data_IF_647261415470
#
_entry.id   IF_647261415470
#
_cell.length_a   1.000
_cell.length_b   1.000
_cell.length_c   1.000
_cell.angle_alpha   90.00
_cell.angle_beta   90.00
_cell.angle_gamma   90.00
#
_symmetry.space_group_name_H-M   'P 1'
#
loop_
_entity.id
_entity.type
_entity.pdbx_description
1 polymer ?
#
# COMPACT_ATOMS: atom_id res chain seq x y z
N UNK A 1 -21.48 13.10 25.97
CA UNK A 1 -20.33 14.06 25.89
C UNK A 1 -19.06 12.67 25.74
N UNK A 2 -18.71 11.81 26.57
CA UNK A 2 -17.61 11.29 26.31
C UNK A 2 -17.20 10.24 24.69
N UNK A 3 -18.81 9.95 23.64
CA UNK A 3 -18.19 9.27 22.92
C UNK A 3 -18.09 10.22 21.77
N UNK A 4 -18.62 11.19 21.70
CA UNK A 4 -17.99 12.41 20.65
C UNK A 4 -16.75 12.30 20.41
N UNK A 5 -16.34 13.06 21.30
CA UNK A 5 -14.74 13.47 21.65
C UNK A 5 -13.67 11.98 21.26
N UNK A 6 -14.17 11.14 21.56
CA UNK A 6 -13.43 9.69 21.00
C UNK A 6 -13.48 9.46 19.91
N UNK A 7 -14.92 9.26 19.31
CA UNK A 7 -15.24 9.38 17.91
C UNK A 7 -14.29 10.33 16.75
N UNK A 8 -14.36 11.77 17.21
CA UNK A 8 -13.50 12.80 16.71
C UNK A 8 -12.10 12.42 16.90
N UNK A 9 -11.35 12.13 18.11
CA UNK A 9 -9.96 11.86 18.00
C UNK A 9 -9.96 10.81 16.91
N UNK A 10 -10.46 9.64 17.18
CA UNK A 10 -10.51 8.36 16.29
C UNK A 10 -10.45 8.74 14.40
N UNK A 11 -11.18 9.72 13.68
CA UNK A 11 -11.29 10.07 12.70
C UNK A 11 -10.32 11.20 12.20
N UNK A 12 -10.04 11.90 13.14
CA UNK A 12 -8.23 12.64 13.14
C UNK A 12 -6.97 11.53 12.94
N UNK A 13 -6.76 10.76 13.78
CA UNK A 13 -5.94 9.60 13.71
C UNK A 13 -6.21 8.81 12.47
N UNK A 14 -7.07 8.25 11.38
CA UNK A 14 -7.65 7.76 10.85
C UNK A 14 -7.01 8.31 9.15
N UNK A 15 -7.03 9.79 9.59
CA UNK A 15 -7.04 10.78 8.03
C UNK A 15 -5.55 10.92 8.35
N UNK A 16 -4.68 10.88 9.55
CA UNK A 16 -3.42 11.42 9.44
C UNK A 16 -2.28 9.87 9.11
N UNK A 17 -3.11 8.93 9.66
CA UNK A 17 -2.48 7.57 9.00
C UNK A 17 -2.64 7.09 7.25
N UNK A 18 -3.97 7.41 7.07
CA UNK A 18 -3.88 7.54 5.46
C UNK A 18 -3.05 8.60 4.73
N UNK A 19 -3.12 9.15 5.51
CA UNK A 19 -2.39 10.87 4.56
C UNK A 19 -0.96 10.09 4.41
N UNK A 20 -0.75 9.87 5.57
CA UNK A 20 1.09 9.33 5.97
C UNK A 20 1.78 8.01 5.12
N UNK A 21 0.32 7.00 5.13
CA UNK A 21 0.55 6.21 4.08
C UNK A 21 0.42 6.23 2.26
N UNK A 22 -0.55 7.37 2.04
CA UNK A 22 -0.74 7.81 0.41
C UNK A 22 1.06 8.52 0.15
N UNK A 23 1.71 9.65 1.18
CA UNK A 23 2.86 9.66 1.17
C UNK A 23 3.79 9.18 0.51
N UNK A 24 3.74 8.22 1.63
CA UNK A 24 5.56 6.81 1.47
C UNK A 24 4.52 5.92 0.37
N UNK A 25 3.41 5.67 0.01
CA UNK A 25 3.47 4.79 -0.96
C UNK A 25 3.52 5.73 -2.63
N UNK A 26 3.53 7.21 -2.22
CA UNK A 26 3.81 7.98 -3.75
C UNK A 26 5.14 8.14 -3.75
N UNK A 27 6.03 7.95 -2.69
CA UNK A 27 8.00 7.74 -2.51
C UNK A 27 8.09 6.84 -3.15
N UNK A 28 7.09 5.50 -2.99
CA UNK A 28 7.86 4.30 -3.68
C UNK A 28 6.89 4.18 -4.81
N UNK A 29 6.45 5.03 -5.54
CA UNK A 29 6.24 4.68 -6.78
C UNK A 29 4.44 4.52 -7.30
N UNK A 30 4.01 4.97 -6.11
CA UNK A 30 2.68 5.27 -7.07
C UNK A 30 2.35 6.51 -8.00
N UNK A 31 1.34 5.81 -8.52
CA UNK A 31 1.18 6.74 -9.81
C UNK A 31 0.17 8.21 -9.22
N UNK A 32 0.86 9.10 -9.97
CA UNK A 32 0.07 10.41 -9.47
C UNK A 32 -1.66 10.65 -9.83
N UNK A 33 -2.10 9.40 -10.61
CA UNK A 33 -3.44 9.93 -11.07
C UNK A 33 -4.27 8.93 -9.44
N UNK A 34 -3.22 7.79 -9.52
CA UNK A 34 -4.07 7.02 -8.05
C UNK A 34 -3.93 7.80 -7.00
N UNK A 35 -2.47 8.20 -6.99
CA UNK A 35 -2.51 9.75 -5.64
C UNK A 35 -3.47 10.03 -5.50
N UNK A 36 -4.13 11.28 -6.57
CA UNK A 36 -5.11 12.08 -7.03
C UNK A 36 -6.69 11.44 -6.43
N UNK A 37 -7.07 10.40 -6.93
CA UNK A 37 -7.99 9.24 -6.57
C UNK A 37 -8.06 9.18 -4.71
N UNK A 38 -6.82 8.52 -4.35
CA UNK A 38 -7.05 8.07 -3.07
C UNK A 38 -7.43 9.68 -2.48
N UNK A 39 -6.31 10.74 -2.16
CA UNK A 39 -6.77 11.75 -1.97
C UNK A 39 -8.17 12.91 -2.46
N UNK A 40 -9.16 11.90 -3.25
CA UNK A 40 -10.13 12.84 -3.40
C UNK A 40 -11.29 11.71 -2.23
N UNK A 41 -10.96 10.52 -2.54
CA UNK A 41 -11.22 9.97 -1.28
C UNK A 41 -11.09 10.17 0.19
N UNK A 42 -9.94 10.24 0.57
CA UNK A 42 -9.45 11.16 1.69
C UNK A 42 -10.69 12.60 1.73
N UNK A 43 -10.30 13.65 0.88
CA UNK A 43 -11.14 14.57 1.40
C UNK A 43 -12.63 14.35 1.04
N UNK A 44 -13.29 13.28 0.95
CA UNK A 44 -14.56 12.95 0.99
C UNK A 44 -14.71 12.22 2.50
N UNK A 45 -13.69 12.22 3.29
CA UNK A 45 -14.15 11.29 4.58
C UNK A 45 -14.42 9.31 4.38
N UNK A 46 -13.78 9.07 2.58
CA UNK A 46 -14.16 7.60 2.35
C UNK A 46 -12.84 6.59 2.94
N UNK A 47 -11.89 7.05 4.09
CA UNK A 47 -11.35 6.70 4.60
C UNK A 47 -10.68 5.29 4.30
N UNK A 48 -11.59 4.18 4.20
CA UNK A 48 -11.24 2.72 3.86
C UNK A 48 -11.20 2.67 2.23
N UNK A 49 -11.96 3.52 1.27
CA UNK A 49 -11.71 3.60 -0.23
C UNK A 49 -10.28 4.09 -0.23
N UNK A 50 -9.84 5.28 -0.04
CA UNK A 50 -8.64 5.73 0.09
C UNK A 50 -7.78 4.65 -0.13
N UNK A 51 -7.54 3.99 1.61
CA UNK A 51 -6.61 2.76 1.65
C UNK A 51 -6.97 1.62 0.32
N UNK A 52 -7.89 1.34 0.33
CA UNK A 52 -8.01 0.43 -0.81
C UNK A 52 -7.20 0.58 -2.28
N UNK A 53 -7.70 1.75 -2.52
CA UNK A 53 -6.66 3.08 -4.13
C UNK A 53 -5.49 2.06 -3.76
N UNK A 54 -4.89 2.70 -2.42
CA UNK A 54 -3.35 2.68 -2.37
C UNK A 54 -2.78 1.43 -2.55
N UNK A 55 -3.72 -0.07 -1.33
CA UNK A 55 -2.59 -1.30 -1.28
C UNK A 55 -3.26 -1.88 -2.91
N UNK A 56 -4.25 -1.54 -3.21
CA UNK A 56 -4.47 -2.65 -4.86
C UNK A 56 -3.79 -1.84 -5.78
N UNK A 57 -3.73 -0.32 -6.03
CA UNK A 57 -2.97 -0.03 -7.03
C UNK A 57 -1.18 -0.52 -6.40
N UNK A 58 -0.81 -0.12 -5.71
CA UNK A 58 0.26 -0.96 -5.85
C UNK A 58 1.01 -2.22 -5.83
N UNK A 59 -0.55 -2.99 -5.39
CA UNK A 59 -0.06 -4.65 -5.90
C UNK A 59 -0.34 -4.58 -7.44
N UNK A 60 -1.09 -4.18 -8.17
CA UNK A 60 -1.44 -4.09 -9.74
C UNK A 60 -0.50 -3.52 -10.51
N UNK A 61 0.18 -2.78 -9.90
CA UNK A 61 1.52 -2.00 -10.21
C UNK A 61 2.72 -2.80 -9.93
N UNK A 62 3.29 -4.10 -9.43
CA UNK A 62 3.88 -5.22 -9.09
C UNK A 62 4.96 -3.91 -8.15
N UNK A 63 4.60 -2.59 -7.15
CA UNK A 63 5.29 -1.72 -6.88
C UNK A 63 6.08 -2.46 -5.60
N UNK A 64 7.14 -2.56 -5.84
CA UNK A 64 8.13 -2.62 -4.73
C UNK A 64 7.96 -1.86 -3.61
N UNK A 65 7.56 -2.14 -2.41
CA UNK A 65 7.57 -1.42 -1.04
C UNK A 65 8.89 -1.66 -0.30
N UNK A 66 9.40 -1.00 0.97
CA UNK A 66 10.06 -1.12 2.08
C UNK A 66 9.27 -1.66 2.98
N UNK A 67 10.15 -2.18 4.24
CA UNK A 67 9.35 -2.66 5.17
C UNK A 67 8.66 -1.93 6.38
N UNK A 68 9.17 -0.54 5.87
CA UNK A 68 8.27 0.48 6.79
C UNK A 68 6.65 0.89 6.64
N UNK A 69 7.34 0.59 4.88
CA UNK A 69 6.07 1.22 4.18
C UNK A 69 5.08 -0.36 4.50
N UNK A 70 5.24 -1.03 4.33
CA UNK A 70 4.37 -2.56 4.85
C UNK A 70 3.54 -2.10 6.50
N UNK A 71 4.48 -1.92 7.44
CA UNK A 71 3.84 -1.53 8.77
C UNK A 71 3.25 -0.40 8.83
N UNK A 72 3.63 0.78 7.94
CA UNK A 72 2.44 1.86 7.83
C UNK A 72 1.00 1.17 7.07
N UNK A 73 1.16 0.13 6.41
CA UNK A 73 -0.28 -0.16 5.63
C UNK A 73 -0.92 -1.03 7.05
N UNK A 74 -0.54 -1.39 7.57
CA UNK A 74 -0.79 -2.39 8.55
C UNK A 74 -1.33 -1.62 9.99
N UNK A 75 -0.49 -0.95 10.23
CA UNK A 75 -0.91 0.38 11.34
C UNK A 75 -2.59 1.36 10.86
N UNK A 76 -2.38 1.74 9.56
CA UNK A 76 -3.81 2.13 8.60
C UNK A 76 -4.93 0.87 8.71
N UNK A 77 -4.65 0.23 8.50
CA UNK A 77 -5.62 -0.94 8.50
C UNK A 77 -6.34 -1.51 9.48
N UNK A 78 -5.26 -1.50 10.70
CA UNK A 78 -5.98 -1.38 12.35
C UNK A 78 -6.96 -0.21 12.40
N UNK A 79 -6.26 1.02 11.95
CA UNK A 79 -7.04 1.97 12.24
C UNK A 79 -8.41 2.04 11.88
N UNK A 80 -8.75 1.23 10.87
CA UNK A 80 -9.50 1.55 9.99
C UNK A 80 -10.72 -0.13 10.60
N UNK A 81 -9.83 -1.17 10.84
CA UNK A 81 -10.59 -2.20 11.82
C UNK A 81 -10.60 -3.22 10.90
N UNK A 82 -10.09 -3.29 9.66
CA UNK A 82 -9.81 -4.18 8.38
C UNK A 82 -9.29 -5.04 8.81
N UNK A 83 -9.52 -6.50 8.77
CA UNK A 83 -8.78 -7.72 8.45
C UNK A 83 -7.55 -7.96 7.60
N UNK A 84 -6.61 -8.22 8.34
CA UNK A 84 -5.42 -8.59 7.68
C UNK A 84 -5.23 -9.12 5.64
N UNK A 85 -6.42 -10.15 5.84
CA UNK A 85 -6.88 -10.30 3.84
C UNK A 85 -7.11 -9.20 2.93
N UNK A 86 -7.08 -8.00 3.53
CA UNK A 86 -7.07 -6.50 2.34
C UNK A 86 -5.84 -6.62 2.05
N UNK A 87 -4.39 -6.58 2.87
CA UNK A 87 -3.43 -6.16 2.49
C UNK A 87 -2.37 -7.02 2.41
N UNK A 88 -2.61 -8.34 2.93
CA UNK A 88 -1.81 -9.56 3.33
C UNK A 88 -0.89 -9.71 1.68
N UNK A 89 -1.37 -9.80 0.91
CA UNK A 89 -0.53 -10.06 -0.56
C UNK A 89 0.65 -8.53 -0.77
N UNK A 90 0.49 -7.80 -0.49
CA UNK A 90 1.91 -6.66 -0.72
C UNK A 90 3.12 -7.25 0.18
N UNK A 91 2.92 -8.41 1.19
CA UNK A 91 4.26 -8.76 1.83
C UNK A 91 4.70 -9.42 0.31
N UNK A 92 4.53 -9.84 -0.55
CA UNK A 92 5.24 -10.24 -2.03
C UNK A 92 6.22 -9.05 -2.76
N UNK A 93 5.33 -7.93 -2.39
CA UNK A 93 6.35 -6.60 -2.81
C UNK A 93 7.51 -6.20 -1.62
N UNK A 94 7.51 -6.71 -1.07
CA UNK A 94 8.07 -6.30 0.51
C UNK A 94 9.97 -6.48 0.23
N UNK A 95 10.59 -5.24 -0.16
CA UNK A 95 12.24 -5.65 -0.57
C UNK A 95 12.80 -5.60 1.01
N UNK A 96 13.38 -6.63 0.72
CA UNK A 96 14.58 -6.78 1.97
C UNK A 96 16.21 -7.93 1.78
N UNK A 97 17.08 -7.70 2.33
CA UNK A 97 17.92 -8.05 2.13
C UNK A 97 18.28 -9.53 1.96
N UNK A 98 16.93 -10.56 2.38
CA UNK A 98 17.37 -12.07 2.04
C UNK A 98 15.93 -12.45 1.17
N UNK A 99 15.47 -11.53 0.77
CA UNK A 99 14.12 -11.75 -0.36
C UNK A 99 14.10 -10.95 -1.53
N UNK A 100 13.74 -11.30 -2.51
CA UNK A 100 13.93 -10.78 -4.04
C UNK A 100 12.44 -10.95 -4.05
N UNK A 101 11.84 -9.62 -4.25
CA UNK A 101 10.41 -9.43 -4.55
C UNK A 101 9.86 -10.00 -5.28
N UNK A 102 8.36 -10.21 -5.94
CA UNK A 102 7.86 -11.13 -6.57
C UNK A 102 8.30 -10.57 -8.05
N UNK A 103 8.35 -9.14 -8.35
CA UNK A 103 8.32 -8.46 -9.79
C UNK A 103 9.65 -9.06 -10.09
N UNK A 104 10.74 -8.67 -9.21
CA UNK A 104 11.90 -9.12 -9.58
C UNK A 104 12.62 -9.90 -10.36
N UNK A 105 11.50 -11.45 -9.02
CA UNK A 105 11.97 -12.58 -9.81
C UNK A 105 11.04 -13.12 -10.85
N UNK A 106 9.86 -12.39 -10.89
CA UNK A 106 9.52 -12.29 -12.67
C UNK A 106 10.43 -12.14 -13.60
N UNK A 107 10.67 -10.80 -13.13
CA UNK A 107 11.77 -10.55 -14.32
C UNK A 107 12.97 -10.92 -14.62
N UNK A 108 13.65 -11.12 -13.93
CA UNK A 108 14.97 -12.57 -14.13
C UNK A 108 14.60 -13.72 -14.55
N UNK A 109 13.20 -14.54 -13.71
CA UNK A 109 12.80 -15.46 -14.84
C UNK A 109 12.94 -15.80 -16.19
N UNK A 110 12.51 -14.08 -16.59
CA UNK A 110 12.14 -13.86 -17.99
C UNK A 110 13.26 -13.76 -18.56
N UNK A 111 14.46 -13.15 -18.08
CA UNK A 111 15.64 -12.93 -18.55
C UNK A 111 16.17 -14.44 -18.83
N UNK A 112 16.21 -15.03 -17.78
CA UNK A 112 17.11 -16.26 -18.23
C UNK A 112 16.62 -17.58 -18.89
N UNK A 113 15.01 -17.19 -19.35
CA UNK A 113 14.58 -17.97 -20.52
C UNK A 113 15.00 -17.66 -21.52
N UNK A 114 15.04 -15.93 -21.99
CA UNK A 114 15.47 -16.03 -23.27
C UNK A 114 16.96 -16.47 -23.41
N UNK A 115 17.67 -16.40 -22.48
CA UNK A 115 18.99 -16.67 -22.74
C UNK A 115 19.34 -18.26 -23.08
N UNK A 116 18.27 -18.79 -22.85
CA UNK A 116 18.51 -20.59 -22.86
C UNK A 116 17.93 -20.93 -23.84
N UNK A 117 17.28 -20.25 -25.59
CA UNK A 117 16.85 -20.84 -26.21
C UNK A 117 18.29 -21.13 -27.36
N UNK A 118 18.36 -22.21 -27.88
CA UNK A 118 19.01 -22.47 -28.61
C UNK A 118 18.49 -21.64 -29.84
N UNK A 119 19.46 -20.64 -30.36
CA UNK A 119 19.64 -20.22 -32.05
C UNK A 119 19.02 -20.95 -33.21
#
# INVERSE_FOLDING_TARGET
MWNWWKEYQRGKRREQLITQLLGAAHEAGLLPRDCANAQAMLAAGEYECAFDIIVQQLYEYDTEISASLFALVKQAADSLLLTPCSYFFLGELVRSAGHIPGPVRKEVAALVRSLQLPR
#
